data_IF_900384680405
#
_entry.id   IF_900384680405
#
_cell.length_a   1.000
_cell.length_b   1.000
_cell.length_c   1.000
_cell.angle_alpha   90.00
_cell.angle_beta   90.00
_cell.angle_gamma   90.00
#
_symmetry.space_group_name_H-M   'P 1'
#
loop_
_entity.id
_entity.type
_entity.pdbx_description
1 polymer ?
#
# COMPACT_ATOMS: atom_id res chain seq x y z
N UNK A 1 -16.25 -0.42 22.04
CA UNK A 1 -15.49 -1.62 21.99
C UNK A 1 -15.61 -3.09 21.15
N UNK A 2 -15.07 -3.15 20.18
CA UNK A 2 -14.99 -3.47 18.73
C UNK A 2 -14.54 -5.42 19.18
N UNK A 3 -15.63 -6.53 19.01
CA UNK A 3 -15.13 -7.74 19.55
C UNK A 3 -14.24 -8.16 19.13
N UNK A 4 -13.04 -8.66 19.90
CA UNK A 4 -12.20 -9.82 19.40
C UNK A 4 -12.54 -10.86 18.56
N UNK A 5 -12.23 -11.05 17.31
CA UNK A 5 -12.48 -12.35 16.51
C UNK A 5 -11.76 -13.66 16.95
N UNK A 6 -12.35 -14.63 18.04
CA UNK A 6 -11.18 -15.62 18.18
C UNK A 6 -11.16 -16.53 17.01
N UNK A 7 -11.35 -16.57 15.92
CA UNK A 7 -11.16 -17.71 15.25
C UNK A 7 -9.89 -16.80 14.33
N UNK A 8 -9.87 -15.60 13.61
CA UNK A 8 -8.75 -15.39 12.87
C UNK A 8 -7.09 -15.88 13.32
N UNK A 9 -6.47 -16.89 12.59
CA UNK A 9 -5.32 -17.12 12.45
C UNK A 9 -4.43 -16.18 11.84
N UNK A 10 -5.08 -15.86 10.55
CA UNK A 10 -4.34 -15.43 9.27
C UNK A 10 -4.66 -14.12 9.08
N UNK A 11 -3.40 -13.28 8.81
CA UNK A 11 -3.85 -11.95 8.29
C UNK A 11 -3.44 -12.24 7.00
N UNK A 12 -4.68 -11.25 6.32
CA UNK A 12 -3.98 -10.82 4.48
C UNK A 12 -3.74 -9.17 4.77
N UNK A 13 -3.00 -9.01 4.83
CA UNK A 13 -2.06 -6.86 3.94
C UNK A 13 -1.97 -6.90 2.47
N UNK A 14 -3.28 -6.67 2.01
CA UNK A 14 -3.50 -6.35 0.65
C UNK A 14 -2.96 -5.50 0.70
N UNK A 15 -1.52 -4.82 -0.36
CA UNK A 15 -0.75 -3.22 -0.44
C UNK A 15 -0.89 -2.86 -2.12
N UNK A 16 -1.08 -1.64 -1.81
CA UNK A 16 -1.55 -0.82 -3.65
C UNK A 16 -0.38 0.11 -2.96
N UNK A 17 -0.27 0.56 -4.63
CA UNK A 17 0.79 1.88 -4.69
C UNK A 17 0.18 3.51 -3.90
N UNK A 18 -1.22 3.31 -3.61
CA UNK A 18 -1.42 4.80 -3.06
C UNK A 18 -1.92 5.62 -3.82
N UNK A 19 -2.61 6.88 -3.08
CA UNK A 19 -3.07 8.29 -3.69
C UNK A 19 -2.80 9.18 -2.87
N UNK A 20 -2.74 10.14 -3.39
CA UNK A 20 -3.43 11.74 -2.54
C UNK A 20 -4.60 11.48 -1.88
N UNK A 21 -3.99 12.18 -0.42
CA UNK A 21 -5.42 12.20 0.29
C UNK A 21 -6.70 13.13 -0.29
N UNK A 22 -6.25 14.13 -1.18
CA UNK A 22 -6.90 14.99 -1.73
C UNK A 22 -6.82 15.55 -3.32
N UNK A 23 -7.65 15.97 -4.05
CA UNK A 23 -7.11 16.58 -5.46
C UNK A 23 -6.47 18.50 -5.10
N UNK A 24 -5.97 18.49 -3.94
CA UNK A 24 -5.63 19.61 -3.51
C UNK A 24 -4.09 19.29 -3.71
N UNK A 25 -3.75 20.40 -4.33
CA UNK A 25 -1.84 20.96 -4.38
C UNK A 25 -1.21 20.08 -3.24
N UNK A 26 -1.35 20.43 -2.31
CA UNK A 26 -0.69 20.04 -1.57
C UNK A 26 -0.81 18.50 -0.86
N UNK A 27 -1.78 17.79 -1.14
CA UNK A 27 -1.73 16.54 -0.72
C UNK A 27 -1.08 15.86 -1.99
N UNK A 28 -1.56 16.04 -3.38
CA UNK A 28 -0.54 15.81 -4.01
C UNK A 28 1.04 16.24 -4.36
N UNK A 29 1.29 17.22 -3.74
CA UNK A 29 2.76 17.18 -3.18
C UNK A 29 3.22 16.49 -2.23
N UNK A 30 2.57 16.13 -1.17
CA UNK A 30 2.64 15.22 0.29
C UNK A 30 3.58 14.14 -0.73
N UNK A 31 2.08 13.19 -1.25
CA UNK A 31 2.18 12.05 -1.85
C UNK A 31 3.78 12.16 -3.14
N UNK A 32 3.68 12.93 -3.98
CA UNK A 32 5.13 13.15 -4.79
C UNK A 32 6.21 13.17 -3.99
N UNK A 33 6.31 13.05 -2.97
CA UNK A 33 7.60 13.84 -2.04
C UNK A 33 7.83 12.32 -1.64
N UNK A 34 6.99 11.37 -1.08
CA UNK A 34 6.70 10.39 -0.40
C UNK A 34 7.46 9.31 -1.87
N UNK A 35 6.23 9.33 -2.42
CA UNK A 35 6.68 8.53 -3.75
C UNK A 35 7.93 8.28 -4.29
N UNK A 36 8.42 9.75 -4.97
CA UNK A 36 9.81 9.99 -5.59
C UNK A 36 11.29 10.09 -4.94
N UNK A 37 10.70 9.91 -3.50
CA UNK A 37 12.15 9.89 -2.64
C UNK A 37 12.48 8.43 -2.07
N UNK A 38 11.58 7.78 -2.58
CA UNK A 38 11.63 6.46 -2.47
C UNK A 38 13.14 5.73 -3.13
N UNK A 39 14.08 5.47 -2.71
CA UNK A 39 15.27 4.52 -3.43
C UNK A 39 15.06 3.77 -4.50
N UNK A 40 14.31 2.65 -4.66
CA UNK A 40 13.64 2.10 -5.66
C UNK A 40 12.97 2.65 -6.95
N UNK A 41 12.09 3.37 -6.45
CA UNK A 41 11.53 4.41 -7.72
C UNK A 41 12.29 5.16 -8.37
N UNK A 42 13.64 6.17 -7.07
CA UNK A 42 14.41 7.00 -7.98
C UNK A 42 15.71 7.04 -7.77
N UNK A 43 16.75 5.88 -8.07
CA UNK A 43 18.18 5.38 -8.48
C UNK A 43 19.10 6.56 -8.08
N UNK A 44 18.76 7.73 -7.38
CA UNK A 44 20.02 7.97 -7.14
C UNK A 44 20.04 8.94 -5.73
N UNK A 45 21.57 9.03 -5.42
CA UNK A 45 21.95 9.40 -3.90
C UNK A 45 21.03 10.23 -2.71
N UNK A 46 20.67 10.33 -1.66
CA UNK A 46 19.92 10.73 -0.99
C UNK A 46 19.85 12.16 -1.08
N UNK A 47 20.77 12.98 -0.63
CA UNK A 47 20.86 14.24 -1.25
C UNK A 47 20.78 14.78 -2.51
N UNK A 48 21.48 14.14 -3.44
CA UNK A 48 20.64 14.61 -5.22
C UNK A 48 18.70 14.39 -4.97
N UNK A 49 18.56 13.41 -4.62
CA UNK A 49 17.27 12.83 -4.64
C UNK A 49 16.41 13.80 -4.18
N UNK A 50 16.55 14.19 -2.56
CA UNK A 50 16.62 14.93 -1.99
C UNK A 50 15.39 16.62 -2.39
N UNK A 51 17.21 17.32 -3.48
CA UNK A 51 17.50 18.50 -3.75
C UNK A 51 16.12 18.42 -5.04
N UNK A 52 16.31 17.34 -5.83
CA UNK A 52 15.86 17.14 -6.93
C UNK A 52 14.21 17.09 -7.13
N UNK A 53 13.80 15.94 -6.12
CA UNK A 53 12.16 15.62 -5.71
C UNK A 53 11.84 16.95 -4.65
N UNK A 54 12.60 17.48 -3.70
CA UNK A 54 11.76 18.72 -3.37
C UNK A 54 11.75 20.23 -3.39
N UNK A 55 12.65 20.33 -4.75
CA UNK A 55 13.13 21.93 -5.22
C UNK A 55 12.42 22.18 -6.33
N UNK A 56 12.68 20.75 -7.27
CA UNK A 56 12.48 20.51 -8.72
C UNK A 56 11.41 19.69 -8.92
N UNK A 57 11.12 19.04 -8.53
CA UNK A 57 9.85 18.06 -9.27
C UNK A 57 8.45 17.86 -8.38
N UNK A 58 8.53 18.12 -6.98
CA UNK A 58 7.07 18.23 -6.31
C UNK A 58 6.88 19.44 -6.12
N UNK A 59 7.64 21.04 -6.28
CA UNK A 59 6.81 22.06 -6.31
C UNK A 59 6.00 22.56 -8.35
N UNK A 60 7.05 21.85 -8.99
CA UNK A 60 6.77 22.44 -10.20
C UNK A 60 5.24 21.54 -11.08
N UNK A 61 5.41 19.98 -10.36
CA UNK A 61 4.63 18.85 -10.71
C UNK A 61 3.49 18.77 -10.01
N UNK A 62 3.53 19.48 -8.89
CA UNK A 62 2.49 19.05 -7.81
C UNK A 62 1.23 19.95 -8.50
N UNK A 63 1.45 20.60 -8.66
CA UNK A 63 0.15 21.98 -9.54
C UNK A 63 -0.44 20.77 -10.85
N UNK A 64 0.00 20.51 -11.76
CA UNK A 64 -0.23 19.81 -12.69
C UNK A 64 -0.51 18.41 -12.78
N UNK A 65 -0.09 17.65 -11.42
CA UNK A 65 -0.66 16.37 -11.08
C UNK A 65 -2.34 16.40 -10.34
N UNK A 66 -2.10 17.58 -10.08
CA UNK A 66 -3.73 18.02 -9.28
C UNK A 66 -5.08 18.23 -10.15
N UNK A 67 -4.38 18.66 -11.21
CA UNK A 67 -5.33 18.81 -12.38
C UNK A 67 -6.19 17.50 -13.07
N UNK A 68 -4.84 16.50 -13.03
CA UNK A 68 -5.25 14.87 -13.07
C UNK A 68 -5.54 14.68 -12.70
N UNK A 69 -5.30 14.25 -11.28
CA UNK A 69 -6.46 14.09 -10.35
C UNK A 69 -7.94 14.34 -10.32
N UNK A 70 -8.51 15.43 -11.01
CA UNK A 70 -9.43 15.96 -10.36
C UNK A 70 -10.55 15.44 -11.29
N UNK A 71 -9.98 15.00 -12.80
CA UNK A 71 -10.30 14.57 -13.63
C UNK A 71 -11.12 13.05 -13.92
N UNK A 72 -10.12 12.92 -12.57
CA UNK A 72 -10.33 10.80 -12.73
C UNK A 72 -11.34 11.19 -10.50
N UNK A 73 -11.20 12.00 -10.17
CA UNK A 73 -11.68 11.97 -8.98
C UNK A 73 -13.24 11.29 -8.33
N UNK A 74 -13.70 10.66 -7.85
CA UNK A 74 -15.29 10.20 -7.70
C UNK A 74 -15.54 10.64 -6.50
N UNK A 75 -16.80 11.00 -6.20
CA UNK A 75 -17.39 11.34 -5.35
C UNK A 75 -17.25 10.62 -3.58
N UNK A 76 -16.98 9.22 -3.99
CA UNK A 76 -16.27 8.24 -3.11
C UNK A 76 -14.40 8.51 -2.78
N UNK A 77 -14.11 9.71 -3.33
CA UNK A 77 -12.79 9.71 -3.49
C UNK A 77 -11.94 9.19 -4.93
N UNK A 78 -10.56 8.65 -4.76
CA UNK A 78 -9.68 7.78 -5.61
C UNK A 78 -10.37 6.40 -5.64
N UNK A 79 -10.09 6.35 -7.38
CA UNK A 79 -10.65 4.85 -7.69
C UNK A 79 -9.62 4.16 -7.27
N UNK A 80 -8.33 4.41 -6.89
CA UNK A 80 -7.99 3.30 -6.58
C UNK A 80 -7.71 2.52 -4.79
N UNK A 81 -8.31 3.92 -3.95
CA UNK A 81 -8.75 3.93 -2.72
C UNK A 81 -9.98 2.91 -2.79
N UNK A 82 -10.66 3.49 -3.12
CA UNK A 82 -12.20 3.18 -3.56
C UNK A 82 -12.63 1.08 -3.55
N UNK A 83 -11.71 1.17 -4.93
CA UNK A 83 -11.42 -0.07 -5.51
C UNK A 83 -11.00 -1.07 -4.79
N UNK A 84 -9.89 -0.74 -3.86
CA UNK A 84 -9.07 -1.29 -3.03
C UNK A 84 -10.28 -1.92 -1.92
N UNK A 85 -10.82 -0.49 -1.15
CA UNK A 85 -11.57 -1.12 -0.24
C UNK A 85 -12.51 -2.16 -0.34
N UNK A 86 -12.66 -2.09 -1.64
CA UNK A 86 -14.62 -2.96 -2.05
C UNK A 86 -13.57 -4.24 -2.44
N UNK A 87 -12.33 -4.86 -2.98
CA UNK A 87 -11.58 -5.60 -2.85
C UNK A 87 -11.23 -6.40 -1.47
N UNK A 88 -11.14 -5.53 -0.86
CA UNK A 88 -10.98 -5.96 0.77
C UNK A 88 -12.31 -6.78 1.29
N UNK A 89 -13.16 -6.03 1.29
CA UNK A 89 -14.35 -6.59 1.79
C UNK A 89 -14.67 -7.56 1.00
N UNK A 90 -14.36 -7.97 -0.65
CA UNK A 90 -14.77 -8.92 -1.05
C UNK A 90 -14.07 -10.44 -1.15
N UNK A 91 -12.90 -10.14 -0.98
CA UNK A 91 -11.78 -11.09 -0.23
C UNK A 91 -12.35 -11.36 1.27
N UNK A 92 -12.62 -10.70 2.28
CA UNK A 92 -12.19 -10.90 3.36
C UNK A 92 -14.11 -12.14 3.18
N UNK A 93 -15.15 -11.98 2.82
CA UNK A 93 -16.17 -12.56 2.53
C UNK A 93 -15.71 -14.30 2.12
N UNK A 94 -14.92 -13.73 0.56
CA UNK A 94 -14.57 -15.31 0.17
C UNK A 94 -13.72 -16.26 1.50
N UNK A 95 -13.06 -15.36 2.23
CA UNK A 95 -11.71 -16.34 3.15
C UNK A 95 -12.87 -16.48 4.36
N UNK A 96 -13.69 -15.97 4.39
CA UNK A 96 -14.60 -15.94 5.82
C UNK A 96 -13.65 -15.62 7.38
N UNK A 97 -14.06 -16.44 8.05
CA UNK A 97 -13.61 -15.66 9.84
C UNK A 97 -12.81 -16.37 10.07
N UNK A 98 -11.38 -17.10 9.59
CA UNK A 98 -10.02 -17.26 9.95
C UNK A 98 -9.05 -16.59 9.20
N UNK A 99 -9.32 -15.83 8.93
CA UNK A 99 -8.40 -14.03 7.95
C UNK A 99 -9.44 -13.15 8.78
N UNK A 100 -8.33 -12.15 8.42
CA UNK A 100 -8.23 -11.14 8.57
C UNK A 100 -8.02 -10.28 7.41
N UNK A 101 -8.39 -9.66 6.44
CA UNK A 101 -8.08 -8.61 5.72
C UNK A 101 -7.66 -6.94 5.85
N UNK A 102 -6.73 -6.99 5.51
CA UNK A 102 -6.23 -5.12 5.57
C UNK A 102 -5.69 -4.53 4.21
N UNK A 103 -6.47 -3.37 3.74
CA UNK A 103 -5.99 -2.79 3.36
C UNK A 103 -4.39 -1.44 3.29
N UNK A 104 -3.15 -1.99 3.06
CA UNK A 104 -2.41 -0.67 2.99
C UNK A 104 -1.90 -0.09 1.70
N UNK A 105 -1.21 1.27 2.01
CA UNK A 105 -1.04 1.85 1.01
C UNK A 105 0.39 1.67 0.83
N UNK A 106 1.22 1.15 -0.38
CA UNK A 106 3.01 1.52 0.06
C UNK A 106 3.04 3.30 0.21
N UNK A 107 2.55 4.50 -0.22
CA UNK A 107 2.42 5.81 -0.01
C UNK A 107 1.11 6.49 0.50
N UNK A 108 1.15 7.21 1.37
CA UNK A 108 -0.15 7.85 1.56
C UNK A 108 -0.98 6.79 2.71
N UNK A 109 -2.49 6.84 3.07
CA UNK A 109 -3.35 6.00 3.75
C UNK A 109 -4.26 5.80 2.82
N UNK A 110 -4.86 4.34 3.58
CA UNK A 110 -3.97 3.99 5.32
C UNK A 110 -2.71 3.82 4.76
N UNK A 111 -2.11 4.12 5.52
CA UNK A 111 -0.68 3.18 5.71
C UNK A 111 -0.35 2.22 5.48
N UNK A 112 0.75 1.53 5.06
CA UNK A 112 1.42 0.07 5.07
C UNK A 112 1.64 0.12 6.88
N UNK A 113 2.30 0.98 7.53
CA UNK A 113 2.27 0.52 9.12
C UNK A 113 0.74 0.53 9.76
N UNK A 114 -0.11 0.97 9.63
CA UNK A 114 -1.36 1.28 10.07
C UNK A 114 -1.71 -0.44 9.61
N UNK A 115 -2.12 -0.94 8.38
CA UNK A 115 -2.56 -2.04 7.62
C UNK A 115 -2.08 -2.74 8.69
N UNK A 116 -0.30 -3.40 9.28
CA UNK A 116 0.16 -3.80 9.26
C UNK A 116 -0.14 -3.91 10.90
N UNK A 117 -0.11 -3.02 11.41
CA UNK A 117 -0.51 -2.61 13.24
C UNK A 117 -1.83 -3.37 13.27
N UNK A 118 -2.77 -2.76 12.00
CA UNK A 118 -4.21 -3.89 12.85
C UNK A 118 -4.33 -5.08 12.86
N UNK A 119 -3.31 -5.93 11.89
CA UNK A 119 -3.08 -7.56 11.75
C UNK A 119 -2.49 -8.02 13.04
N UNK A 120 -1.75 -7.07 13.06
CA UNK A 120 -0.30 -7.91 15.02
C UNK A 120 -1.32 -7.67 16.40
N UNK A 121 -2.04 -6.50 16.36
CA UNK A 121 -2.86 -6.10 17.22
C UNK A 121 -3.72 -7.12 17.45
N UNK A 122 -4.25 -8.11 16.67
CA UNK A 122 -4.82 -9.04 17.11
C UNK A 122 -4.29 -10.57 16.99
N UNK A 123 -3.38 -10.49 17.25
CA UNK A 123 -2.26 -11.73 17.65
C UNK A 123 -2.27 -13.18 17.08
N UNK A 124 -2.21 -12.54 15.26
CA UNK A 124 -2.51 -13.09 14.13
C UNK A 124 -1.09 -14.20 14.22
N UNK A 125 -1.12 -15.70 13.85
CA UNK A 125 0.09 -16.41 13.40
C UNK A 125 0.81 -16.44 12.76
N UNK A 126 0.06 -15.81 11.40
CA UNK A 126 0.38 -15.70 10.09
C UNK A 126 0.04 -14.16 9.64
N UNK A 127 1.24 -13.64 8.51
CA UNK A 127 0.70 -12.39 7.78
C UNK A 127 1.54 -12.58 6.52
N UNK A 128 0.15 -13.18 5.60
CA UNK A 128 0.58 -12.81 4.42
C UNK A 128 0.47 -11.33 3.22
N UNK A 129 1.41 -11.03 2.68
CA UNK A 129 1.72 -9.33 2.47
C UNK A 129 1.48 -9.84 0.61
N UNK A 130 0.11 -9.23 0.35
CA UNK A 130 0.17 -9.04 -1.35
C UNK A 130 0.01 -7.97 -2.11
N UNK A 131 1.18 -7.69 -2.74
CA UNK A 131 1.08 -6.17 -2.85
C UNK A 131 0.16 -6.72 -3.97
N UNK A 132 -0.37 -5.61 -4.65
CA UNK A 132 -1.75 -5.52 -5.37
C UNK A 132 -0.79 -5.45 -7.26
N UNK A 133 0.08 -5.69 -7.64
CA UNK A 133 1.03 -5.87 -8.75
C UNK A 133 1.34 -7.04 -9.16
N UNK A 134 0.54 -7.52 -10.30
CA UNK A 134 0.73 -8.67 -10.68
C UNK A 134 2.28 -9.27 -11.01
N UNK A 135 2.63 -8.31 -11.54
CA UNK A 135 4.48 -8.42 -12.43
C UNK A 135 5.33 -7.93 -11.17
N UNK A 136 5.77 -8.41 -10.95
CA UNK A 136 6.93 -7.59 -10.37
C UNK A 136 8.16 -6.54 -10.55
N UNK A 137 8.12 -5.71 -9.55
CA UNK A 137 9.08 -4.75 -10.52
C UNK A 137 9.71 -3.93 -8.63
N UNK A 138 11.48 -3.86 -8.61
CA UNK A 138 12.10 -2.80 -7.79
C UNK A 138 11.50 -2.14 -6.95
N UNK A 139 10.67 -1.36 -7.94
CA UNK A 139 9.92 -0.01 -8.14
C UNK A 139 8.41 -0.15 -7.01
N UNK A 140 7.71 -1.45 -7.37
CA UNK A 140 6.50 -1.91 -6.72
C UNK A 140 6.51 -2.68 -5.91
N UNK A 141 6.61 -3.83 -6.67
CA UNK A 141 6.78 -5.33 -4.99
C UNK A 141 8.03 -5.18 -4.14
N UNK A 142 9.21 -4.65 -4.37
CA UNK A 142 10.25 -4.63 -4.03
C UNK A 142 10.30 -3.38 -2.74
N UNK A 143 9.77 -2.54 -3.37
CA UNK A 143 9.33 -0.93 -2.64
C UNK A 143 8.54 -1.54 -1.26
N UNK A 144 7.41 -2.57 -1.55
CA UNK A 144 6.44 -2.88 -0.45
C UNK A 144 6.71 -4.11 0.32
N UNK A 145 7.72 -5.00 -0.18
CA UNK A 145 8.83 -5.85 0.90
C UNK A 145 9.52 -5.04 1.55
N UNK A 146 10.09 -4.22 1.10
CA UNK A 146 11.27 -3.32 1.62
C UNK A 146 10.61 -2.25 3.06
N UNK A 147 9.81 -1.65 2.42
CA UNK A 147 8.50 -1.28 3.65
C UNK A 147 8.02 -2.06 5.06
N UNK A 148 7.64 -3.36 4.40
CA UNK A 148 7.68 -3.86 5.25
C UNK A 148 8.34 -4.49 6.12
N UNK A 149 9.44 -4.71 5.62
CA UNK A 149 10.58 -5.22 6.43
C UNK A 149 11.32 -4.31 7.51
N UNK A 150 10.97 -3.11 7.09
CA UNK A 150 11.32 -1.72 7.75
C UNK A 150 10.26 -1.55 9.41
N UNK A 151 9.41 -1.48 8.92
CA UNK A 151 7.80 -1.74 10.07
C UNK A 151 8.07 -3.18 11.02
N UNK A 152 8.14 -4.13 10.34
CA UNK A 152 8.39 -5.62 11.43
C UNK A 152 9.41 -6.41 11.74
N UNK A 153 10.88 -5.02 11.29
CA UNK A 153 12.24 -5.37 12.04
C UNK A 153 11.69 -4.48 13.74
N UNK A 154 10.92 -3.70 13.89
CA UNK A 154 10.83 -3.20 15.01
C UNK A 154 9.50 -3.38 15.89
N UNK A 155 8.87 -5.10 15.98
CA UNK A 155 8.18 -6.05 16.60
C UNK A 155 8.83 -6.93 17.26
N UNK A 156 8.45 -6.76 18.73
CA UNK A 156 9.04 -7.93 19.64
C UNK A 156 9.04 -9.29 18.67
N UNK A 157 7.68 -9.70 18.60
CA UNK A 157 7.33 -11.10 18.39
C UNK A 157 7.14 -10.51 16.46
N UNK A 158 7.43 -11.12 15.52
CA UNK A 158 6.83 -11.32 14.35
C UNK A 158 6.60 -12.54 14.09
N UNK A 159 5.53 -12.66 13.48
CA UNK A 159 4.64 -13.71 13.31
C UNK A 159 5.01 -14.27 11.85
N UNK A 160 4.60 -15.62 11.16
CA UNK A 160 5.28 -16.21 10.07
C UNK A 160 4.77 -15.28 9.28
N UNK A 161 5.64 -15.04 8.01
CA UNK A 161 5.83 -13.96 7.16
C UNK A 161 5.93 -14.33 5.78
N UNK A 162 4.62 -14.48 5.08
CA UNK A 162 4.67 -14.85 3.56
C UNK A 162 4.77 -13.35 2.82
N UNK A 163 5.63 -13.23 1.45
CA UNK A 163 5.34 -12.21 0.72
C UNK A 163 5.31 -12.96 -0.66
N UNK A 164 4.19 -11.96 -0.83
CA UNK A 164 3.81 -12.68 -2.44
C UNK A 164 4.45 -11.66 -3.44
N UNK A 165 5.07 -12.34 -4.35
CA UNK A 165 6.36 -12.13 -5.39
C UNK A 165 5.80 -11.52 -6.53
N UNK A 166 5.02 -12.29 -7.15
CA UNK A 166 3.80 -12.09 -8.11
C UNK A 166 3.43 -13.41 -8.63
N UNK A 167 1.94 -12.52 -9.72
CA UNK A 167 0.58 -13.51 -9.88
C UNK A 167 0.19 -13.51 -11.08
N UNK A 168 1.13 -12.97 -11.86
CA UNK A 168 0.66 -12.34 -13.47
C UNK A 168 0.26 -13.92 -14.04
N UNK A 169 0.94 -15.22 -13.71
CA UNK A 169 1.01 -16.03 -14.54
C UNK A 169 -0.66 -17.07 -13.56
N UNK A 170 -1.21 -16.27 -13.03
CA UNK A 170 -1.93 -17.08 -12.32
C UNK A 170 -3.18 -17.32 -12.99
N UNK A 171 -3.77 -18.63 -13.44
CA UNK A 171 -4.71 -18.73 -14.53
C UNK A 171 -6.32 -18.00 -14.45
N UNK A 172 -6.93 -17.88 -13.08
CA UNK A 172 -7.96 -16.82 -12.65
C UNK A 172 -7.88 -15.53 -13.13
N UNK A 173 -6.20 -14.85 -12.84
CA UNK A 173 -5.96 -13.87 -13.05
C UNK A 173 -5.59 -13.54 -14.93
N UNK A 174 -5.54 -14.13 -15.28
CA UNK A 174 -5.39 -14.15 -17.00
C UNK A 174 -6.86 -14.13 -17.74
N UNK A 175 -7.67 -14.97 -16.97
CA UNK A 175 -9.10 -15.85 -17.52
C UNK A 175 -9.83 -14.30 -17.26
N UNK A 176 -9.94 -13.34 -15.78
CA UNK A 176 -10.30 -12.32 -15.70
C UNK A 176 -10.31 -11.12 -16.64
#
# INVERSE_FOLDING_TARGET
>A
MQTLNPKAKIGVALINLGTPDSTKVSDVRKYLREFLMDERVIDVPFLTRFLLVNLIIAPFRAPKSAKVYREVWTEKGSPIKVYGEEITRLLQDALGDEYLVSLGMRYQNPTLESCLNSLKDKGLEKIIVVPLFPQYASATTGSVHQKVMKIVRQWRIIPEMVMVQSFFDHPQFIEA
#
